data_IF_300924074790
#
_entry.id   IF_300924074790
#
_cell.length_a   1.000
_cell.length_b   1.000
_cell.length_c   1.000
_cell.angle_alpha   90.00
_cell.angle_beta   90.00
_cell.angle_gamma   90.00
#
_symmetry.space_group_name_H-M   'P 1'
#
loop_
_entity.id
_entity.type
_entity.pdbx_description
1 polymer ?
#
# COMPACT_ATOMS: atom_id res chain seq x y z
N UNK A 1 1.96 -5.83 21.80
CA UNK A 1 2.24 -4.70 21.06
C UNK A 1 1.56 -4.83 20.12
N UNK A 2 0.96 -3.90 19.28
CA UNK A 2 0.68 -3.99 17.89
C UNK A 2 1.95 -4.33 16.94
N UNK A 3 1.75 -5.26 16.30
CA UNK A 3 2.58 -5.96 15.41
C UNK A 3 3.14 -4.82 14.34
N UNK A 4 4.48 -3.98 14.27
CA UNK A 4 4.74 -3.46 13.02
C UNK A 4 5.28 -3.89 11.93
N UNK A 5 4.81 -4.21 10.73
CA UNK A 5 5.29 -4.63 9.57
C UNK A 5 5.53 -3.92 8.63
N UNK A 6 6.73 -4.48 7.94
CA UNK A 6 7.86 -3.76 6.51
C UNK A 6 7.72 -4.64 5.45
N UNK A 7 7.17 -4.35 4.56
CA UNK A 7 7.29 -4.88 3.16
C UNK A 7 8.85 -4.35 2.56
N UNK A 8 9.99 -5.20 1.96
CA UNK A 8 10.71 -5.28 1.45
C UNK A 8 10.50 -5.26 -0.09
N UNK A 9 11.14 -4.50 -0.77
CA UNK A 9 11.49 -4.74 -2.51
C UNK A 9 12.71 -4.98 -2.79
N UNK A 10 12.87 -6.34 -2.86
CA UNK A 10 13.58 -6.34 -3.91
C UNK A 10 13.73 -6.90 -5.15
N UNK A 11 15.01 -6.54 -5.94
CA UNK A 11 15.13 -6.16 -7.60
C UNK A 11 16.44 -7.42 -7.40
N UNK A 12 16.15 -8.36 -8.87
CA UNK A 12 16.82 -9.16 -9.20
C UNK A 12 18.27 -8.45 -10.45
N UNK A 13 19.61 -8.53 -9.69
CA UNK A 13 20.80 -7.61 -10.28
C UNK A 13 20.66 -8.18 -12.00
N UNK A 14 20.36 -9.82 -12.14
CA UNK A 14 20.38 -9.93 -13.22
C UNK A 14 19.29 -10.20 -14.42
N UNK A 15 17.98 -9.92 -14.04
CA UNK A 15 17.13 -10.43 -14.43
C UNK A 15 15.69 -9.20 -14.56
N UNK A 16 16.13 -8.24 -13.06
CA UNK A 16 15.20 -7.30 -13.01
C UNK A 16 14.22 -7.91 -11.82
N UNK A 17 13.50 -9.00 -11.95
CA UNK A 17 12.94 -8.84 -11.37
C UNK A 17 12.99 -8.80 -10.07
N UNK A 18 11.16 -8.48 -9.33
CA UNK A 18 10.78 -7.45 -7.79
C UNK A 18 10.09 -8.80 -7.47
N UNK A 19 10.58 -8.81 -6.11
CA UNK A 19 10.36 -9.91 -5.07
C UNK A 19 9.85 -8.96 -3.33
N UNK A 20 8.49 -9.23 -3.53
CA UNK A 20 8.11 -8.79 -2.55
C UNK A 20 7.70 -9.51 -1.21
N UNK A 21 8.82 -9.51 0.27
CA UNK A 21 8.66 -9.99 1.58
C UNK A 21 8.24 -9.05 2.58
N UNK A 22 7.43 -9.38 3.05
CA UNK A 22 6.38 -8.91 4.47
C UNK A 22 6.93 -9.14 5.60
N UNK A 23 8.04 -8.82 6.64
CA UNK A 23 8.29 -8.99 7.80
C UNK A 23 7.53 -7.82 8.93
N UNK A 24 7.82 -9.13 9.97
CA UNK A 24 7.49 -8.08 11.34
C UNK A 24 8.65 -7.53 11.74
N UNK A 25 7.92 -6.40 12.49
CA UNK A 25 9.29 -6.10 13.30
C UNK A 25 10.05 -7.44 14.10
N UNK A 26 9.50 -7.86 14.88
CA UNK A 26 10.27 -8.91 15.58
C UNK A 26 10.92 -10.10 14.85
N UNK A 27 10.67 -10.60 13.51
CA UNK A 27 11.08 -11.23 12.44
C UNK A 27 12.58 -10.22 12.07
N UNK A 28 12.63 -9.14 12.11
CA UNK A 28 13.50 -8.50 11.81
C UNK A 28 14.17 -8.22 12.77
N UNK A 29 14.11 -8.21 13.38
CA UNK A 29 15.13 -8.22 15.06
C UNK A 29 15.49 -10.01 15.16
N UNK A 30 14.83 -10.79 15.05
CA UNK A 30 15.24 -12.20 14.81
C UNK A 30 16.53 -12.26 13.94
N UNK A 31 16.09 -12.27 12.85
CA UNK A 31 16.84 -12.63 10.97
C UNK A 31 18.05 -11.54 11.13
N UNK A 32 18.37 -10.53 11.53
CA UNK A 32 18.80 -9.48 11.24
C UNK A 32 19.39 -9.19 9.89
N UNK A 33 20.73 -9.68 9.92
CA UNK A 33 21.71 -9.44 8.84
C UNK A 33 20.64 -10.40 7.35
N UNK A 34 20.60 -11.46 7.97
CA UNK A 34 20.09 -12.81 7.19
C UNK A 34 18.80 -12.57 6.04
N UNK A 35 18.44 -11.55 6.68
CA UNK A 35 17.38 -11.17 5.66
C UNK A 35 17.77 -10.67 4.23
N UNK A 36 18.99 -10.30 4.36
CA UNK A 36 20.06 -9.79 3.31
C UNK A 36 21.01 -10.69 2.62
N UNK A 37 21.19 -11.51 3.41
CA UNK A 37 22.37 -12.90 2.86
C UNK A 37 21.53 -13.71 1.88
N UNK A 38 20.68 -13.92 2.33
CA UNK A 38 19.41 -14.71 1.57
C UNK A 38 19.41 -14.47 0.25
N UNK A 39 19.51 -12.92 0.11
CA UNK A 39 18.91 -12.64 -0.95
C UNK A 39 20.60 -11.11 -1.40
N UNK A 40 21.45 -12.03 -1.85
CA UNK A 40 22.80 -11.94 -2.62
C UNK A 40 22.59 -11.53 -3.92
N UNK A 41 22.02 -12.17 -4.45
CA UNK A 41 21.47 -11.94 -6.15
C UNK A 41 20.73 -10.74 -6.47
N UNK A 42 20.22 -10.27 -4.94
CA UNK A 42 18.98 -9.45 -5.54
C UNK A 42 19.81 -7.72 -4.38
N UNK A 43 19.05 -6.71 -5.22
CA UNK A 43 19.51 -5.26 -3.92
C UNK A 43 17.86 -5.19 -3.65
N UNK A 44 17.99 -4.47 -2.22
CA UNK A 44 17.00 -3.82 -1.66
C UNK A 44 16.74 -2.39 -2.53
N UNK A 45 15.70 -2.39 -3.05
CA UNK A 45 15.55 -0.86 -3.53
C UNK A 45 14.46 -0.24 -3.26
N UNK A 46 13.51 -0.79 -2.21
CA UNK A 46 12.41 -0.04 -1.26
C UNK A 46 12.40 -0.71 -0.23
N UNK A 47 11.08 -0.05 1.09
CA UNK A 47 10.92 -0.40 2.32
C UNK A 47 9.42 0.28 1.89
N UNK A 48 8.40 -0.41 1.98
CA UNK A 48 7.04 -0.10 2.19
C UNK A 48 6.07 -0.37 3.68
N UNK A 49 5.89 0.98 4.86
CA UNK A 49 5.34 0.79 5.31
C UNK A 49 3.91 -0.14 5.59
N UNK A 50 3.35 -1.29 7.09
CA UNK A 50 2.13 -1.35 6.55
C UNK A 50 1.16 -0.23 7.37
N UNK A 51 0.15 -0.11 6.61
CA UNK A 51 -1.31 1.01 6.98
C UNK A 51 -1.79 0.77 8.38
N UNK A 52 -1.76 -0.62 9.07
CA UNK A 52 -2.29 -1.20 10.33
C UNK A 52 -3.44 -1.53 9.57
N UNK A 53 -3.79 -1.61 8.00
CA UNK A 53 -5.51 -1.88 7.63
C UNK A 53 -5.17 -2.93 7.03
N UNK A 54 -6.48 -3.95 6.83
CA UNK A 54 -6.73 -5.02 5.61
C UNK A 54 -7.72 -4.17 4.93
N UNK A 55 -7.63 -4.61 3.61
CA UNK A 55 -8.54 -4.50 2.60
C UNK A 55 -9.47 -5.49 2.63
N UNK A 56 -10.71 -5.25 2.29
CA UNK A 56 -12.23 -5.93 2.44
C UNK A 56 -11.80 -7.82 1.93
N UNK A 57 -11.04 -7.85 1.50
CA UNK A 57 -10.27 -9.53 1.54
C UNK A 57 -9.43 -9.80 2.40
N UNK A 58 -8.94 -9.24 3.82
CA UNK A 58 -8.61 -9.31 4.46
C UNK A 58 -6.61 -9.00 4.12
N UNK A 59 -6.30 -8.56 2.92
CA UNK A 59 -5.09 -8.60 2.71
C UNK A 59 -4.46 -7.17 3.42
N UNK A 60 -3.64 -7.25 3.87
CA UNK A 60 -2.30 -6.11 4.46
C UNK A 60 -2.42 -4.98 3.57
N UNK A 61 -2.53 -3.68 3.80
CA UNK A 61 -2.58 -2.78 2.58
C UNK A 61 -0.89 -2.14 2.77
N UNK A 62 0.10 -1.66 2.06
CA UNK A 62 1.22 -1.16 2.47
C UNK A 62 1.19 0.16 1.62
N UNK A 63 2.29 1.17 2.47
CA UNK A 63 2.38 2.61 0.92
C UNK A 63 3.07 1.21 -0.32
N UNK A 64 3.02 2.12 -1.01
CA UNK A 64 3.11 1.63 -2.84
C UNK A 64 1.84 0.46 -3.34
N UNK A 65 1.01 -0.19 -2.57
CA UNK A 65 -0.29 -0.44 -3.08
C UNK A 65 -0.99 0.68 -3.94
N UNK A 66 -1.83 -0.27 -4.73
CA UNK A 66 -2.93 0.65 -5.12
C UNK A 66 -3.92 -0.04 -4.97
N UNK A 67 -5.26 1.11 -4.02
CA UNK A 67 -5.80 0.51 -3.53
C UNK A 67 -7.39 1.10 -4.90
N UNK A 68 -7.83 0.68 -5.20
CA UNK A 68 -9.64 0.38 -5.73
C UNK A 68 -10.23 0.34 -4.62
N UNK A 69 -11.14 1.69 -4.38
CA UNK A 69 -12.33 1.76 -3.99
C UNK A 69 -14.06 1.45 -4.46
N UNK A 70 -14.53 0.38 -4.39
CA UNK A 70 -16.03 0.74 -5.04
C UNK A 70 -16.91 1.18 -4.14
N UNK A 71 -17.49 2.11 -5.12
CA UNK A 71 -18.93 3.08 -4.34
C UNK A 71 -19.80 2.16 -4.43
N UNK A 72 -21.12 2.34 -3.79
CA UNK A 72 -22.27 2.33 -4.10
C UNK A 72 -22.92 3.25 -4.75
N UNK A 73 -23.66 2.94 -5.86
CA UNK A 73 -24.29 3.68 -7.07
C UNK A 73 -25.54 4.61 -6.51
N UNK A 74 -26.18 4.43 -5.33
CA UNK A 74 -27.42 4.95 -4.76
C UNK A 74 -26.22 6.57 -4.04
N UNK A 75 -25.23 6.33 -4.13
CA UNK A 75 -24.33 7.46 -3.02
C UNK A 75 -23.15 8.20 -3.68
N UNK A 76 -22.72 7.63 -5.21
CA UNK A 76 -21.70 7.81 -6.25
C UNK A 76 -22.62 7.86 -7.61
N UNK A 77 -22.22 8.70 -8.32
CA UNK A 77 -22.38 8.61 -10.13
C UNK A 77 -20.96 7.88 -10.36
N UNK A 78 -19.80 7.70 -9.97
CA UNK A 78 -18.57 7.29 -9.96
C UNK A 78 -18.44 5.58 -9.67
N UNK A 79 -18.45 5.16 -10.24
CA UNK A 79 -18.59 3.50 -9.29
C UNK A 79 -17.42 2.70 -8.94
N UNK A 80 -16.16 3.61 -8.73
CA UNK A 80 -14.87 3.50 -8.22
C UNK A 80 -13.96 4.35 -8.44
N UNK A 81 -12.97 4.49 -7.66
CA UNK A 81 -12.05 5.69 -7.37
C UNK A 81 -10.86 4.80 -7.61
N UNK A 82 -9.61 4.50 -8.24
CA UNK A 82 -8.18 3.95 -7.83
C UNK A 82 -7.26 5.00 -7.52
N UNK A 83 -6.50 4.91 -6.63
CA UNK A 83 -5.27 5.05 -5.76
C UNK A 83 -4.11 4.74 -5.41
N UNK A 84 -2.88 5.22 -5.62
CA UNK A 84 -1.99 4.74 -4.67
C UNK A 84 -1.74 4.84 -3.52
N UNK A 85 -1.28 4.33 -2.30
CA UNK A 85 -0.88 4.94 -0.75
C UNK A 85 0.58 5.35 -0.98
N UNK A 86 0.25 6.21 -0.14
CA UNK A 86 1.76 7.40 0.04
C UNK A 86 1.68 7.46 1.58
N UNK A 87 3.12 7.29 1.65
CA UNK A 87 3.29 8.27 3.58
C UNK A 87 3.95 9.45 2.96
N UNK A 88 3.79 10.21 3.22
CA UNK A 88 3.35 11.44 2.87
C UNK A 88 4.71 12.57 3.68
N UNK A 89 5.47 11.47 4.60
CA UNK A 89 6.31 12.55 5.37
C UNK A 89 7.36 13.59 4.93
N UNK A 90 7.66 13.59 3.50
CA UNK A 90 8.32 14.65 2.93
C UNK A 90 7.31 15.77 2.58
N UNK A 91 6.19 15.87 2.31
CA UNK A 91 4.75 17.24 2.06
C UNK A 91 5.04 17.16 4.06
N UNK A 92 5.36 17.72 4.78
CA UNK A 92 4.77 18.33 6.10
C UNK A 92 3.49 17.49 6.91
N UNK A 93 3.50 16.58 5.98
CA UNK A 93 2.45 15.84 6.02
C UNK A 93 2.34 14.28 6.49
N UNK A 94 3.39 13.72 7.63
CA UNK A 94 3.46 12.19 7.46
C UNK A 94 2.10 11.69 8.20
N UNK A 95 1.69 11.60 7.33
CA UNK A 95 0.31 10.55 7.10
C UNK A 95 0.06 9.48 5.94
N UNK A 96 -0.65 8.56 5.97
CA UNK A 96 -0.52 8.02 5.07
C UNK A 96 -2.35 8.41 3.83
N UNK A 97 -2.11 8.54 2.71
CA UNK A 97 -2.81 8.79 1.65
C UNK A 97 -3.03 8.53 0.60
N UNK A 98 -4.29 8.53 -0.29
CA UNK A 98 -3.94 8.11 -1.57
C UNK A 98 -3.80 9.30 -2.83
N UNK A 99 -2.95 8.77 -3.59
CA UNK A 99 -2.72 9.97 -5.10
C UNK A 99 -3.39 9.31 -6.22
N UNK A 100 -3.87 9.75 -7.14
CA UNK A 100 -3.93 11.82 -7.21
C UNK A 100 -5.10 11.77 -5.63
N UNK A 101 -5.31 12.45 -5.31
CA UNK A 101 -5.66 13.30 -4.03
C UNK A 101 -7.38 13.10 -4.35
N UNK A 102 -8.01 12.32 -3.18
CA UNK A 102 -9.64 12.18 -2.97
C UNK A 102 -10.02 13.28 -2.43
N UNK A 103 -11.42 14.16 -2.17
CA UNK A 103 -11.41 15.45 -1.52
C UNK A 103 -12.32 14.74 -0.73
N UNK A 104 -11.31 14.61 0.58
CA UNK A 104 -11.80 14.25 1.99
C UNK A 104 -11.58 15.40 3.51
N UNK A 105 -12.68 15.14 4.18
CA UNK A 105 -12.04 16.13 5.45
C UNK A 105 -11.18 15.55 6.73
N UNK A 106 -10.21 13.88 5.46
CA UNK A 106 -9.30 13.57 6.27
C UNK A 106 -8.84 12.71 5.39
N UNK A 107 -7.46 12.06 6.12
CA UNK A 107 -6.62 11.46 4.86
C UNK A 107 -7.64 10.34 4.27
N UNK A 108 -7.86 9.77 3.69
CA UNK A 108 -8.37 8.54 2.82
C UNK A 108 -7.61 7.30 3.84
N UNK A 109 -7.03 7.23 4.14
CA UNK A 109 -6.46 5.45 5.17
C UNK A 109 -7.01 5.74 6.09
N UNK A 110 -7.57 7.27 7.09
CA UNK A 110 -8.85 7.01 8.35
C UNK A 110 -9.64 7.13 7.64
N UNK A 111 -10.96 7.40 7.01
CA UNK A 111 -11.63 7.23 6.41
C UNK A 111 -11.99 6.05 5.81
N UNK A 112 -11.18 5.84 5.24
CA UNK A 112 -11.88 3.94 5.35
C UNK A 112 -11.12 3.33 6.27
N UNK A 113 -11.08 3.43 7.55
CA UNK A 113 -10.90 2.83 8.54
C UNK A 113 -12.48 3.49 9.04
N UNK A 114 -12.71 4.42 9.20
CA UNK A 114 -13.82 4.73 9.69
C UNK A 114 -14.98 3.67 9.89
N UNK A 115 -15.29 3.13 8.57
CA UNK A 115 -16.07 2.27 8.30
C UNK A 115 -17.68 3.01 8.07
N UNK A 116 -17.53 4.46 8.41
CA UNK A 116 -18.74 5.04 8.67
C UNK A 116 -19.61 5.65 7.19
N UNK A 117 -18.74 5.74 6.43
CA UNK A 117 -19.31 6.08 5.15
C UNK A 117 -20.01 5.02 4.00
N UNK A 118 -21.09 5.46 4.05
CA UNK A 118 -22.34 4.51 3.55
C UNK A 118 -22.03 4.37 2.26
N UNK A 119 -21.60 5.08 1.48
CA UNK A 119 -20.84 5.49 -0.04
C UNK A 119 -19.44 4.30 -0.21
N UNK A 120 -18.64 3.74 0.54
CA UNK A 120 -17.97 2.88 -0.02
C UNK A 120 -18.85 1.74 0.25
N UNK A 121 -18.46 1.08 -0.65
CA UNK A 121 -19.25 -0.73 -0.63
C UNK A 121 -17.62 -1.80 -0.23
N UNK A 122 -16.91 -1.38 -1.19
CA UNK A 122 -15.33 -2.24 -0.77
C UNK A 122 -14.41 -1.27 -0.80
N UNK A 123 -13.42 -2.11 -0.22
CA UNK A 123 -11.94 -1.53 -1.12
C UNK A 123 -10.37 -2.58 -1.22
N UNK A 124 -10.40 -2.49 -1.86
CA UNK A 124 -9.07 -3.75 -2.21
C UNK A 124 -7.85 -3.04 -3.44
N UNK A 125 -6.79 -3.91 -2.74
CA UNK A 125 -5.36 -3.73 -3.17
C UNK A 125 -5.74 -4.63 -4.74
N UNK A 126 -5.47 -3.91 -5.48
CA UNK A 126 -5.25 -4.31 -6.83
C UNK A 126 -4.16 -4.36 -7.83
N UNK A 127 -3.09 -4.06 -7.14
CA UNK A 127 -1.29 -4.19 -7.33
C UNK A 127 -1.03 -3.61 -7.04
N UNK A 128 0.96 -2.96 -7.36
CA UNK A 128 1.12 -2.31 -6.49
C UNK A 128 2.65 -1.68 -7.67
N UNK A 129 2.84 -0.15 -6.94
CA UNK A 129 3.54 0.68 -7.97
C UNK A 129 4.81 0.12 -8.52
N UNK A 130 5.57 -1.16 -8.01
CA UNK A 130 7.00 -1.94 -8.62
C UNK A 130 6.39 -3.02 -9.54
N UNK A 131 5.29 -3.58 -9.55
CA UNK A 131 4.49 -4.90 -10.80
C UNK A 131 3.55 -4.25 -11.58
N UNK A 132 2.93 -3.25 -10.97
CA UNK A 132 1.95 -2.43 -11.71
C UNK A 132 2.34 -0.87 -12.11
N UNK A 133 3.24 -0.61 -12.67
CA UNK A 133 3.93 0.94 -12.60
C UNK A 133 2.69 1.73 -13.68
N UNK A 134 2.30 1.24 -14.53
CA UNK A 134 0.63 1.56 -15.41
C UNK A 134 -0.09 1.74 -14.93
N UNK A 135 -0.44 1.52 -13.64
CA UNK A 135 -1.90 1.67 -13.09
C UNK A 135 -2.62 2.94 -13.34
N UNK A 136 -1.61 3.76 -12.92
CA UNK A 136 -2.36 4.82 -12.94
C UNK A 136 -2.35 5.51 -14.20
N UNK A 137 -2.26 4.93 -15.32
CA UNK A 137 -1.35 5.96 -16.32
C UNK A 137 -2.63 5.30 -17.08
N UNK A 138 -3.10 6.52 -17.78
CA UNK A 138 -4.58 6.28 -18.10
C UNK A 138 -6.24 6.68 -17.33
N UNK A 139 -6.04 6.80 -15.85
CA UNK A 139 -6.84 7.02 -15.44
C UNK A 139 -7.33 9.04 -15.04
N UNK A 140 -8.27 9.47 -16.31
CA UNK A 140 -8.24 10.66 -16.48
C UNK A 140 -9.39 10.79 -15.50
#
# INVERSE_FOLDING_TARGET
MNEIKIRYVFRHKKTNEIVLHCYTLSEIEYFGETIYTDKEDYELISRGLWTCLKDSNGKDIYAGDYIKITYDSAFSKEPFYVGVVEYLEKEDYPAFDLRPWIDLDMNAISWLKSESDPSVKKYEVIGDVYHNPELLEGVE
#
